data_IF_355885773842
#
_entry.id   IF_355885773842
#
_cell.length_a   1.000
_cell.length_b   1.000
_cell.length_c   1.000
_cell.angle_alpha   90.00
_cell.angle_beta   90.00
_cell.angle_gamma   90.00
#
_symmetry.space_group_name_H-M   'P 1'
#
loop_
_entity.id
_entity.type
_entity.pdbx_description
1 polymer ?
#
# COMPACT_ATOMS: atom_id res chain seq x y z
N UNK A 1 19.10 3.90 -8.82
CA UNK A 1 18.99 3.74 -7.20
C UNK A 1 17.68 4.35 -6.51
N UNK A 2 17.43 5.68 -6.80
CA UNK A 2 16.11 6.04 -6.34
C UNK A 2 14.79 5.59 -6.93
N UNK A 3 15.00 5.44 -8.50
CA UNK A 3 13.74 4.98 -9.20
C UNK A 3 13.55 3.46 -8.69
N UNK A 4 14.65 2.95 -8.70
CA UNK A 4 14.26 1.46 -8.52
C UNK A 4 13.64 1.39 -7.13
N UNK A 5 13.84 1.86 -6.30
CA UNK A 5 13.35 2.06 -4.96
C UNK A 5 11.55 2.03 -4.59
N UNK A 6 11.48 3.43 -5.32
CA UNK A 6 10.11 3.75 -6.00
C UNK A 6 9.28 2.47 -6.10
N UNK A 7 9.72 1.95 -7.62
CA UNK A 7 9.30 1.00 -8.49
C UNK A 7 9.12 -0.28 -7.64
N UNK A 8 10.15 -0.72 -6.42
CA UNK A 8 9.58 -1.96 -5.58
C UNK A 8 8.55 -1.29 -4.78
N UNK A 9 8.58 -0.34 -4.59
CA UNK A 9 8.11 0.32 -3.35
C UNK A 9 6.23 0.20 -3.67
N UNK A 10 5.98 0.72 -5.28
CA UNK A 10 4.77 1.03 -5.77
C UNK A 10 4.25 -0.84 -6.18
N UNK A 11 5.06 -1.87 -6.98
CA UNK A 11 4.89 -3.52 -7.08
C UNK A 11 4.90 -3.77 -5.75
N UNK A 12 4.95 -3.52 -4.46
CA UNK A 12 5.10 -4.42 -3.26
C UNK A 12 3.80 -3.53 -2.91
N UNK A 13 4.05 -2.26 -2.73
CA UNK A 13 2.18 -1.60 -2.18
C UNK A 13 1.04 -2.68 -2.96
N UNK A 14 0.75 -2.71 -4.05
CA UNK A 14 0.28 -3.14 -4.88
C UNK A 14 -0.04 -4.67 -5.13
N UNK A 15 0.98 -5.27 -4.73
CA UNK A 15 0.99 -6.47 -4.06
C UNK A 15 0.11 -6.83 -3.10
N UNK A 16 0.61 -6.45 -1.83
CA UNK A 16 0.06 -6.34 -0.50
C UNK A 16 -1.29 -6.03 -0.69
N UNK A 17 -1.77 -4.88 -1.53
CA UNK A 17 -3.43 -4.38 -1.43
C UNK A 17 -3.86 -5.38 -2.22
N UNK A 18 -3.37 -5.82 -3.33
CA UNK A 18 -4.03 -6.94 -4.11
C UNK A 18 -4.59 -8.05 -3.20
N UNK A 19 -3.37 -8.71 -2.36
CA UNK A 19 -3.18 -9.93 -1.39
C UNK A 19 -4.71 -9.39 -0.50
N UNK A 20 -4.45 -8.44 0.22
CA UNK A 20 -5.88 -7.64 0.97
C UNK A 20 -6.69 -7.70 0.85
N UNK A 21 -6.94 -7.22 -0.27
CA UNK A 21 -8.53 -6.79 -0.99
C UNK A 21 -9.46 -8.25 -1.92
N UNK A 22 -8.16 -9.01 -1.39
CA UNK A 22 -8.32 -10.67 -2.44
C UNK A 22 -9.18 -11.55 -0.71
N UNK A 23 -8.43 -11.14 0.43
CA UNK A 23 -8.39 -11.79 1.62
C UNK A 23 -10.23 -10.84 1.76
N UNK A 24 -9.97 -9.62 2.17
CA UNK A 24 -11.22 -9.01 2.53
C UNK A 24 -12.51 -9.16 1.79
N UNK A 25 -12.51 -9.79 0.47
CA UNK A 25 -13.43 -9.90 -0.65
C UNK A 25 -13.48 -11.00 -1.31
N UNK A 26 -13.52 -12.33 -0.81
CA UNK A 26 -13.12 -13.38 -1.70
C UNK A 26 -14.42 -13.37 -2.73
N UNK A 27 -14.12 -14.05 -3.95
CA UNK A 27 -15.37 -14.63 -4.64
C UNK A 27 -14.96 -16.07 -4.74
N UNK A 28 -15.87 -16.52 -5.53
CA UNK A 28 -15.87 -18.16 -5.59
C UNK A 28 -14.76 -18.08 -6.61
N UNK A 29 -14.28 -19.61 -6.75
CA UNK A 29 -13.16 -19.57 -7.18
C UNK A 29 -13.38 -20.25 -9.15
N UNK A 30 -14.70 -20.84 -8.85
CA UNK A 30 -15.65 -20.97 -10.25
C UNK A 30 -15.80 -19.87 -11.10
N UNK A 31 -16.07 -18.66 -10.42
CA UNK A 31 -16.47 -17.51 -10.92
C UNK A 31 -15.35 -16.65 -11.46
N UNK A 32 -14.04 -16.62 -10.21
CA UNK A 32 -12.61 -16.25 -10.76
C UNK A 32 -12.34 -16.49 -11.86
N UNK A 33 -12.09 -17.87 -12.24
CA UNK A 33 -11.49 -18.66 -13.59
C UNK A 33 -12.47 -18.15 -14.72
N UNK A 34 -13.66 -18.23 -14.66
CA UNK A 34 -14.87 -18.24 -15.72
C UNK A 34 -14.21 -16.59 -15.84
N UNK A 35 -14.57 -15.63 -15.19
CA UNK A 35 -14.32 -13.99 -15.13
C UNK A 35 -12.60 -14.38 -15.90
N UNK A 36 -12.08 -14.40 -15.45
CA UNK A 36 -10.55 -14.47 -16.15
C UNK A 36 -10.60 -15.24 -17.70
N UNK A 37 -11.04 -16.24 -17.85
CA UNK A 37 -11.42 -17.00 -19.35
C UNK A 37 -11.94 -15.63 -20.53
N UNK A 38 -13.56 -15.28 -19.75
CA UNK A 38 -14.69 -14.63 -19.94
C UNK A 38 -13.93 -13.33 -20.45
N UNK A 39 -13.01 -12.17 -19.46
CA UNK A 39 -12.56 -10.71 -19.75
C UNK A 39 -11.22 -10.90 -20.52
N UNK A 40 -10.30 -11.60 -20.32
CA UNK A 40 -8.76 -11.83 -20.72
C UNK A 40 -8.60 -10.72 -21.80
N UNK A 41 -9.42 -11.02 -23.35
CA UNK A 41 -9.30 -9.79 -24.28
C UNK A 41 -9.94 -8.32 -24.22
N UNK A 42 -11.25 -8.49 -23.70
CA UNK A 42 -12.50 -7.29 -23.32
C UNK A 42 -11.81 -6.23 -22.32
N UNK A 43 -10.84 -6.87 -21.12
CA UNK A 43 -10.57 -6.29 -20.40
C UNK A 43 -9.20 -5.36 -21.36
N UNK A 44 -8.47 -5.70 -21.82
CA UNK A 44 -7.03 -5.43 -21.79
C UNK A 44 -7.07 -3.80 -22.79
N UNK A 45 -8.30 -4.18 -23.66
CA UNK A 45 -8.67 -2.85 -24.61
C UNK A 45 -9.45 -1.72 -24.20
N UNK A 46 -10.15 -2.36 -22.98
CA UNK A 46 -11.55 -1.55 -22.24
C UNK A 46 -10.50 -0.88 -20.78
N UNK A 47 -9.39 -1.22 -20.64
CA UNK A 47 -8.46 -1.09 -19.64
C UNK A 47 -7.21 -0.04 -20.33
N UNK A 48 -7.09 -0.07 -21.25
CA UNK A 48 -6.27 0.88 -22.45
C UNK A 48 -7.13 2.45 -22.22
N UNK A 49 -8.05 2.06 -22.72
CA UNK A 49 -8.50 3.19 -23.01
C UNK A 49 -9.44 4.21 -21.77
N UNK A 50 -9.50 3.53 -20.97
CA UNK A 50 -9.40 4.25 -19.70
C UNK A 50 -8.29 4.40 -18.86
N UNK A 51 -7.12 3.95 -19.10
CA UNK A 51 -5.95 4.31 -18.78
C UNK A 51 -5.22 5.69 -19.56
N UNK A 52 -5.79 5.48 -20.75
CA UNK A 52 -5.41 6.76 -22.08
C UNK A 52 -6.58 7.97 -21.22
N UNK A 53 -7.26 7.66 -21.05
CA UNK A 53 -8.42 9.01 -20.53
C UNK A 53 -8.17 9.06 -19.04
N UNK A 54 -7.73 8.33 -17.99
CA UNK A 54 -6.98 8.60 -17.03
C UNK A 54 -5.65 9.54 -17.40
N UNK A 55 -5.06 8.96 -17.85
CA UNK A 55 -3.69 10.13 -18.00
C UNK A 55 -4.22 11.02 -18.44
N UNK A 56 -4.93 11.01 -19.62
CA UNK A 56 -5.06 12.69 -20.43
C UNK A 56 -6.13 13.46 -18.83
N UNK A 57 -6.43 12.74 -18.30
CA UNK A 57 -7.33 13.86 -17.11
C UNK A 57 -6.12 14.14 -16.13
N UNK A 58 -5.35 13.30 -15.60
CA UNK A 58 -4.30 13.37 -14.43
C UNK A 58 -3.28 14.42 -15.31
N UNK A 59 -2.79 14.47 -16.41
CA UNK A 59 -2.25 15.54 -16.79
C UNK A 59 -2.53 16.96 -16.89
N UNK A 60 -4.26 17.09 -16.90
CA UNK A 60 -4.76 18.34 -17.22
C UNK A 60 -5.15 18.85 -15.57
N UNK A 61 -4.76 17.71 -14.56
CA UNK A 61 -5.49 18.33 -13.23
C UNK A 61 -3.81 18.34 -12.79
N UNK A 62 -2.32 17.93 -12.77
CA UNK A 62 -1.40 17.53 -12.69
C UNK A 62 -1.01 18.43 -11.08
N UNK A 63 -1.20 19.97 -11.44
CA UNK A 63 -0.87 20.97 -11.30
C UNK A 63 -1.75 21.15 -10.08
N UNK A 64 -2.81 21.01 -10.18
CA UNK A 64 -3.76 20.30 -8.75
C UNK A 64 -3.88 19.16 -7.68
N UNK A 65 -3.14 18.13 -8.58
CA UNK A 65 -2.62 17.26 -7.20
C UNK A 65 -1.69 17.34 -6.65
N UNK A 66 -0.83 18.07 -7.43
CA UNK A 66 0.62 18.45 -7.01
C UNK A 66 0.66 19.60 -5.85
N UNK A 67 -0.16 20.19 -6.12
CA UNK A 67 -0.29 21.35 -4.97
C UNK A 67 -1.14 20.77 -3.81
N UNK A 68 -2.31 19.72 -4.23
CA UNK A 68 -2.96 19.31 -2.67
C UNK A 68 -2.02 17.91 -2.43
N UNK A 69 -1.47 17.24 -3.16
CA UNK A 69 -0.48 16.42 -2.57
C UNK A 69 0.88 16.93 -1.66
N UNK A 70 1.20 17.82 -2.23
CA UNK A 70 1.79 18.75 -0.89
C UNK A 70 1.47 19.15 0.01
N UNK A 71 0.44 19.54 0.72
CA UNK A 71 -0.33 20.06 1.71
C UNK A 71 -0.61 18.27 2.48
N UNK A 72 -1.23 17.07 1.54
CA UNK A 72 -1.26 16.33 2.37
C UNK A 72 -0.20 15.23 2.71
N UNK A 73 0.88 15.63 2.00
CA UNK A 73 2.10 14.94 2.10
C UNK A 73 2.90 15.72 3.42
N UNK A 74 2.98 16.90 3.37
CA UNK A 74 2.93 17.47 4.75
C UNK A 74 2.14 17.01 6.39
N UNK A 75 1.19 17.34 5.94
CA UNK A 75 0.34 17.22 7.06
C UNK A 75 0.03 14.84 7.09
N UNK A 76 0.57 14.54 6.54
CA UNK A 76 0.88 12.83 6.19
C UNK A 76 2.46 13.12 6.80
N UNK A 77 3.15 13.76 6.62
CA UNK A 77 4.67 13.58 7.39
C UNK A 77 4.41 14.21 8.87
N UNK A 78 3.76 14.85 9.05
CA UNK A 78 3.42 15.82 10.47
C UNK A 78 2.67 14.32 11.42
N UNK A 79 1.67 13.73 11.04
CA UNK A 79 0.88 12.78 11.39
C UNK A 79 2.06 11.23 11.49
N UNK A 80 2.84 11.07 10.32
CA UNK A 80 3.51 10.33 10.69
C UNK A 80 4.69 10.04 11.27
N UNK A 81 5.54 11.66 12.13
CA UNK A 81 6.66 12.43 12.74
C UNK A 81 5.56 11.52 14.26
N UNK A 82 4.49 11.82 14.24
CA UNK A 82 3.73 11.23 15.90
C UNK A 82 3.50 9.85 16.06
N UNK A 83 3.52 9.00 14.91
CA UNK A 83 3.30 7.52 15.15
C UNK A 83 4.23 7.32 15.11
N UNK A 84 5.08 7.83 14.66
CA UNK A 84 6.62 7.09 14.33
C UNK A 84 7.36 7.40 15.96
N UNK A 85 7.38 8.73 16.19
CA UNK A 85 7.62 8.85 17.90
C UNK A 85 6.84 7.76 18.49
N UNK A 86 5.47 7.85 18.81
CA UNK A 86 5.09 6.80 19.40
C UNK A 86 5.15 5.35 19.18
N UNK A 87 5.71 5.15 18.30
CA UNK A 87 5.70 3.53 17.66
C UNK A 87 7.56 3.09 18.40
N UNK A 88 8.16 4.23 18.19
CA UNK A 88 9.75 4.35 18.88
C UNK A 88 9.52 4.13 20.33
N UNK A 89 8.73 4.44 20.98
CA UNK A 89 8.51 4.19 22.72
C UNK A 89 7.94 3.11 22.63
N UNK A 90 7.34 2.69 22.12
CA UNK A 90 6.25 1.56 22.08
C UNK A 90 6.85 0.37 21.77
N UNK A 91 7.57 0.29 20.95
CA UNK A 91 9.02 -0.68 19.94
C UNK A 91 10.09 -0.58 21.15
N UNK A 92 10.45 0.07 21.91
CA UNK A 92 11.40 0.34 22.99
C UNK A 92 10.55 -0.39 24.75
N UNK A 93 9.89 0.25 25.06
CA UNK A 93 8.87 -0.51 25.64
C UNK A 93 8.27 -2.03 25.46
N UNK A 94 8.49 -2.64 24.47
CA UNK A 94 8.09 -3.58 23.91
C UNK A 94 9.41 -4.59 24.25
N UNK A 95 10.46 -3.69 23.62
CA UNK A 95 12.00 -4.62 23.71
C UNK A 95 12.45 -4.81 25.22
N UNK A 96 12.00 -3.96 26.41
CA UNK A 96 12.10 -3.54 27.30
C UNK A 96 11.60 -5.16 28.45
N UNK A 97 10.31 -4.80 28.13
CA UNK A 97 9.49 -6.03 28.50
C UNK A 97 9.63 -7.00 28.25
N UNK A 98 9.96 -7.56 26.45
CA UNK A 98 10.40 -8.40 26.17
C UNK A 98 11.68 -9.46 26.93
N UNK A 99 12.47 -8.86 26.71
CA UNK A 99 13.95 -9.00 27.48
C UNK A 99 13.75 -9.56 29.23
N UNK A 100 12.99 -8.42 29.98
CA UNK A 100 12.53 -8.80 31.32
C UNK A 100 11.69 -9.77 31.15
N UNK A 101 10.96 -10.35 30.56
CA UNK A 101 10.13 -11.65 30.70
C UNK A 101 11.03 -12.70 30.06
N UNK A 102 11.89 -12.39 29.09
CA UNK A 102 12.81 -13.68 28.97
C UNK A 102 13.73 -14.23 29.81
N UNK A 103 14.41 -13.41 31.09
CA UNK A 103 15.29 -13.46 31.53
C UNK A 103 14.48 -14.12 33.17
N UNK A 104 13.40 -13.52 33.32
CA UNK A 104 12.39 -14.12 34.13
C UNK A 104 12.23 -15.73 33.85
N UNK A 105 11.62 -15.95 32.63
CA UNK A 105 11.73 -17.64 31.99
C UNK A 105 12.90 -18.13 32.38
N UNK A 106 14.36 -17.71 32.09
CA UNK A 106 15.27 -18.04 32.18
C UNK A 106 16.31 -18.61 33.83
N UNK A 107 15.80 -17.73 34.24
CA UNK A 107 16.34 -17.93 36.10
C UNK A 107 15.07 -18.75 36.98
N UNK A 108 14.54 -19.20 36.08
CA UNK A 108 13.23 -19.98 37.08
C UNK A 108 13.36 -21.10 36.25
#
# INVERSE_FOLDING_TARGET
MKADKIILGVLGGVAVGALLGVLYAPEKGDKTRRKIMDKSNDYADELKDKLDTLLGTINDKYEKIWKEGENLLADGKSKMHNVKSQGEDLIAEGNSQFNDAKNEFKNS
#
